data_IF_361692451359
#
_entry.id   IF_361692451359
#
_cell.length_a   1.000
_cell.length_b   1.000
_cell.length_c   1.000
_cell.angle_alpha   90.00
_cell.angle_beta   90.00
_cell.angle_gamma   90.00
#
_symmetry.space_group_name_H-M   'P 1'
#
loop_
_entity.id
_entity.type
_entity.pdbx_description
1 polymer ?
#
# COMPACT_ATOMS: atom_id res chain seq x y z
N UNK A 1 -38.88 39.31 17.71
CA UNK A 1 -37.04 39.18 17.63
C UNK A 1 -37.64 38.65 19.47
N UNK A 2 -36.28 37.44 18.82
CA UNK A 2 -36.64 36.27 19.59
C UNK A 2 -36.18 34.98 18.65
N UNK A 3 -35.02 34.71 18.89
CA UNK A 3 -34.12 33.40 18.65
C UNK A 3 -33.73 32.97 19.78
N UNK A 4 -34.02 32.09 20.18
CA UNK A 4 -33.02 31.04 21.05
C UNK A 4 -32.56 29.63 20.57
N UNK A 5 -31.89 29.39 20.34
CA UNK A 5 -30.57 28.65 20.84
C UNK A 5 -31.40 26.62 20.56
N UNK A 6 -30.91 26.24 19.47
CA UNK A 6 -31.08 25.02 19.42
C UNK A 6 -30.04 24.10 19.64
N UNK A 7 -29.32 23.59 20.56
CA UNK A 7 -27.95 22.81 21.02
C UNK A 7 -28.02 21.72 20.70
N UNK A 8 -26.68 21.78 19.91
CA UNK A 8 -26.11 20.50 19.38
C UNK A 8 -26.67 19.21 20.71
N UNK A 9 -27.15 18.29 19.74
CA UNK A 9 -27.10 16.79 20.63
C UNK A 9 -27.40 15.78 19.64
N UNK A 10 -26.03 15.58 18.62
CA UNK A 10 -26.30 14.34 17.23
C UNK A 10 -24.86 13.99 17.64
N UNK A 11 -24.34 13.30 19.08
CA UNK A 11 -23.36 12.37 18.85
C UNK A 11 -23.65 10.95 19.61
N UNK A 12 -23.22 9.90 19.03
CA UNK A 12 -23.66 8.37 20.15
C UNK A 12 -24.48 7.84 19.47
N UNK A 13 -24.79 7.02 18.44
CA UNK A 13 -25.20 5.72 18.21
C UNK A 13 -24.25 5.11 17.82
N UNK A 14 -24.16 3.97 18.78
CA UNK A 14 -23.12 2.60 19.06
C UNK A 14 -23.06 1.90 17.82
N UNK A 15 -21.72 1.92 17.39
CA UNK A 15 -21.50 1.70 16.10
C UNK A 15 -19.61 1.71 15.60
N UNK A 16 -19.12 1.81 17.15
CA UNK A 16 -17.99 2.05 16.71
C UNK A 16 -17.19 1.11 17.23
N UNK A 17 -16.09 0.23 16.26
CA UNK A 17 -14.75 0.04 16.55
C UNK A 17 -14.28 -0.85 15.19
N UNK A 18 -14.18 0.63 14.12
CA UNK A 18 -13.20 0.28 12.77
C UNK A 18 -12.79 1.95 13.07
N UNK A 19 -11.82 2.46 13.86
CA UNK A 19 -11.28 3.53 14.07
C UNK A 19 -9.62 3.49 14.47
N UNK A 20 -9.04 3.52 13.20
CA UNK A 20 -7.47 3.69 13.00
C UNK A 20 -7.62 4.88 14.24
N UNK A 21 -6.91 5.08 15.31
CA UNK A 21 -7.00 6.32 16.48
C UNK A 21 -5.70 6.99 15.62
N UNK A 22 -6.54 8.30 15.19
CA UNK A 22 -5.48 9.58 15.32
C UNK A 22 -5.40 10.16 16.39
N UNK A 23 -3.89 10.39 16.97
CA UNK A 23 -3.57 10.84 17.92
C UNK A 23 -3.22 12.19 18.15
N UNK A 24 -3.32 12.81 16.92
CA UNK A 24 -3.41 13.89 16.49
C UNK A 24 -4.14 14.85 15.56
N UNK A 25 -4.38 15.88 15.23
CA UNK A 25 -4.33 16.48 13.73
C UNK A 25 -4.44 18.38 13.95
N UNK A 26 -4.08 18.55 12.56
CA UNK A 26 -4.34 20.31 12.85
C UNK A 26 -4.60 20.66 11.23
N UNK A 27 -5.08 21.06 10.42
CA UNK A 27 -5.09 22.38 9.42
C UNK A 27 -4.44 23.38 9.48
N UNK A 28 -3.69 23.36 7.97
CA UNK A 28 -2.12 24.00 7.82
C UNK A 28 -2.08 24.42 6.40
N UNK A 29 -1.39 25.33 5.90
CA UNK A 29 -1.43 25.63 4.86
C UNK A 29 0.59 25.71 4.43
N UNK A 30 1.16 24.33 3.98
CA UNK A 30 2.13 24.30 3.72
C UNK A 30 2.75 25.57 2.42
N UNK A 31 3.68 25.98 2.34
CA UNK A 31 4.85 26.88 2.01
C UNK A 31 5.64 26.21 1.34
N UNK A 32 5.80 26.06 -0.48
CA UNK A 32 6.84 26.10 -1.09
C UNK A 32 7.78 26.80 -1.35
N UNK A 33 8.80 26.64 -1.11
CA UNK A 33 10.01 27.12 -0.75
C UNK A 33 10.77 27.38 -2.50
N UNK A 34 11.25 28.32 -2.15
CA UNK A 34 12.36 29.17 -3.53
C UNK A 34 13.58 28.23 -3.42
N UNK A 35 13.94 27.86 -4.86
CA UNK A 35 15.32 26.87 -4.51
C UNK A 35 15.99 28.31 -4.64
N UNK A 36 17.42 27.64 -3.83
CA UNK A 36 18.68 28.23 -3.66
C UNK A 36 19.33 28.68 -4.88
N UNK A 37 19.60 28.14 -5.56
CA UNK A 37 20.73 28.46 -6.76
C UNK A 37 19.64 28.77 -8.16
N UNK A 38 18.61 29.61 -8.10
CA UNK A 38 17.57 30.33 -8.98
C UNK A 38 17.65 29.41 -10.21
N UNK A 39 17.92 27.94 -10.53
CA UNK A 39 17.36 26.92 -11.20
C UNK A 39 15.89 26.52 -10.64
N UNK A 40 14.78 27.34 -11.16
CA UNK A 40 13.60 26.00 -10.85
C UNK A 40 13.16 24.93 -11.31
N UNK A 41 13.88 24.00 -10.69
CA UNK A 41 13.75 22.34 -11.61
C UNK A 41 12.67 21.84 -10.57
N UNK A 42 11.95 21.68 -11.60
CA UNK A 42 10.67 20.19 -11.17
C UNK A 42 11.02 19.20 -10.27
N UNK A 43 12.17 19.08 -10.68
CA UNK A 43 12.74 17.70 -10.12
C UNK A 43 13.41 17.59 -8.55
N UNK A 44 13.79 19.04 -8.17
CA UNK A 44 13.57 19.44 -6.81
C UNK A 44 13.05 20.43 -6.20
N UNK A 45 11.96 20.19 -5.13
CA UNK A 45 11.22 21.18 -4.44
C UNK A 45 11.36 20.73 -2.88
N UNK A 46 10.78 22.37 -2.19
CA UNK A 46 10.80 22.14 -0.77
C UNK A 46 9.19 22.65 -0.43
N UNK A 47 9.82 22.19 1.27
CA UNK A 47 8.28 22.40 1.75
C UNK A 47 8.36 23.12 2.86
N UNK A 48 7.65 24.78 3.53
CA UNK A 48 8.01 24.60 4.95
C UNK A 48 6.42 24.21 5.57
N UNK A 49 6.44 23.26 5.83
CA UNK A 49 5.09 22.63 6.97
C UNK A 49 5.45 22.43 8.51
N UNK A 50 4.16 22.69 8.61
CA UNK A 50 3.94 22.88 10.41
C UNK A 50 3.11 21.87 11.00
N UNK A 51 3.86 21.48 11.58
CA UNK A 51 3.89 19.44 12.75
C UNK A 51 3.65 19.94 14.02
N UNK A 52 2.46 19.95 14.72
CA UNK A 52 2.46 19.70 16.38
C UNK A 52 3.14 21.36 16.65
N UNK A 53 2.76 22.19 16.72
CA UNK A 53 3.14 23.41 16.48
C UNK A 53 4.41 23.81 15.89
N UNK A 54 5.30 23.23 15.09
CA UNK A 54 6.72 23.36 14.99
C UNK A 54 7.27 23.51 13.27
N UNK A 55 7.79 24.42 13.05
CA UNK A 55 7.95 24.30 11.23
C UNK A 55 9.43 23.10 11.13
N UNK A 56 8.76 22.51 9.58
CA UNK A 56 9.89 21.48 9.19
C UNK A 56 9.96 22.26 7.55
N UNK A 57 11.23 22.19 7.29
CA UNK A 57 11.55 22.01 5.86
C UNK A 57 11.47 20.83 5.92
N UNK A 58 10.58 20.48 4.49
CA UNK A 58 10.90 19.30 3.52
C UNK A 58 11.03 19.17 2.23
N UNK A 59 12.54 18.27 1.92
CA UNK A 59 13.15 18.58 0.82
C UNK A 59 12.46 17.25 -0.01
N UNK A 60 12.02 17.25 -1.01
CA UNK A 60 11.67 16.16 -1.95
C UNK A 60 12.52 16.23 -3.16
N UNK A 61 12.55 15.15 -3.95
CA UNK A 61 13.24 14.93 -5.04
C UNK A 61 12.52 14.19 -6.03
N UNK A 62 12.20 14.39 -7.51
CA UNK A 62 11.23 13.77 -7.99
C UNK A 62 11.13 12.22 -8.23
N UNK A 63 10.51 11.49 -7.79
CA UNK A 63 10.04 9.97 -8.42
C UNK A 63 9.80 9.84 -9.62
N UNK A 64 10.73 9.18 -10.23
CA UNK A 64 10.38 8.48 -11.62
C UNK A 64 9.99 7.49 -11.81
N UNK A 65 9.56 6.88 -12.82
CA UNK A 65 9.81 5.48 -13.12
C UNK A 65 8.64 4.51 -11.94
N UNK A 66 7.63 4.64 -11.90
CA UNK A 66 6.80 3.84 -10.92
C UNK A 66 5.60 3.50 -11.21
N UNK A 67 4.87 4.29 -11.93
CA UNK A 67 4.10 4.07 -13.40
C UNK A 67 4.28 3.95 -15.05
N UNK A 68 3.93 2.80 -15.55
CA UNK A 68 4.05 2.55 -16.96
C UNK A 68 3.49 3.99 -17.39
N UNK A 69 4.70 4.41 -19.13
CA UNK A 69 3.73 4.77 -19.95
C UNK A 69 2.92 4.55 -20.30
N UNK A 70 1.75 5.13 -20.56
CA UNK A 70 0.38 4.68 -21.25
C UNK A 70 0.16 3.48 -20.64
N UNK A 71 0.08 3.81 -19.00
CA UNK A 71 -0.50 3.00 -18.31
C UNK A 71 -2.32 2.64 -18.18
N UNK A 72 -2.64 1.42 -19.02
CA UNK A 72 -4.19 1.23 -19.20
C UNK A 72 -5.17 1.09 -17.96
N UNK A 73 -6.23 1.47 -17.82
CA UNK A 73 -7.44 1.61 -16.70
C UNK A 73 -8.26 0.57 -17.70
N UNK A 74 -8.85 -0.78 -16.93
CA UNK A 74 -10.20 -1.59 -17.34
C UNK A 74 -10.95 -1.52 -16.31
N UNK A 75 -12.21 -1.08 -17.00
CA UNK A 75 -13.53 -0.97 -16.43
C UNK A 75 -14.57 -1.73 -17.37
N UNK A 76 -16.13 -1.92 -16.63
CA UNK A 76 -16.52 -2.69 -17.25
C UNK A 76 -18.15 -1.63 -17.27
N UNK A 77 -18.63 -1.89 -18.03
CA UNK A 77 -20.03 -0.94 -18.02
C UNK A 77 -21.36 -2.37 -17.84
N UNK A 78 -22.17 -1.94 -17.85
CA UNK A 78 -23.65 -2.41 -17.54
C UNK A 78 -23.92 -3.56 -18.22
N UNK A 79 -23.54 -3.98 -19.17
CA UNK A 79 -23.58 -5.03 -20.11
C UNK A 79 -22.09 -6.26 -19.83
N UNK A 80 -21.92 -5.76 -18.87
CA UNK A 80 -20.35 -6.27 -18.66
C UNK A 80 -19.08 -6.61 -19.66
N UNK A 81 -19.19 -5.81 -20.68
CA UNK A 81 -18.20 -5.36 -21.38
C UNK A 81 -17.13 -4.76 -20.50
N UNK A 82 -15.97 -5.32 -20.66
CA UNK A 82 -14.27 -4.46 -20.97
C UNK A 82 -14.44 -3.34 -21.72
N UNK A 83 -14.35 -1.90 -21.02
CA UNK A 83 -13.97 -0.84 -21.20
C UNK A 83 -12.10 -0.53 -20.96
N UNK A 84 -11.48 0.04 -21.84
CA UNK A 84 -10.16 0.00 -21.84
C UNK A 84 -10.26 1.56 -22.05
N UNK A 85 -9.06 2.34 -21.25
CA UNK A 85 -8.81 3.78 -21.23
C UNK A 85 -7.51 3.70 -20.87
N UNK A 86 -6.34 4.82 -21.34
CA UNK A 86 -5.45 5.75 -20.81
C UNK A 86 -5.02 6.87 -20.15
N UNK A 87 -6.09 6.82 -18.55
CA UNK A 87 -6.01 8.17 -18.05
C UNK A 87 -4.86 8.81 -18.42
N UNK A 88 -4.80 10.10 -18.28
CA UNK A 88 -3.31 10.70 -18.26
C UNK A 88 -3.24 11.07 -16.92
N UNK A 89 -2.52 10.51 -16.22
CA UNK A 89 -1.83 10.82 -14.69
C UNK A 89 -0.40 11.47 -14.72
N UNK A 90 -0.99 11.91 -14.21
CA UNK A 90 0.39 13.32 -13.96
C UNK A 90 1.65 12.55 -13.14
N UNK A 91 2.44 12.10 -13.90
CA UNK A 91 3.63 11.41 -13.63
C UNK A 91 5.11 12.36 -12.80
N UNK A 92 4.80 13.69 -12.67
CA UNK A 92 5.80 14.85 -12.82
C UNK A 92 5.72 15.57 -11.32
N UNK A 93 4.76 15.19 -10.59
CA UNK A 93 4.42 15.53 -9.08
C UNK A 93 4.13 14.53 -7.95
N UNK A 94 5.50 13.24 -8.60
CA UNK A 94 5.36 12.31 -6.92
C UNK A 94 6.91 12.38 -6.88
N UNK A 95 7.08 12.50 -5.57
CA UNK A 95 8.25 12.85 -4.99
C UNK A 95 8.46 11.79 -3.66
N UNK A 96 10.10 11.46 -3.67
CA UNK A 96 10.62 11.01 -2.07
C UNK A 96 11.49 11.88 -1.28
N UNK A 97 11.94 11.85 0.11
CA UNK A 97 12.93 12.23 0.26
C UNK A 97 12.59 12.93 2.45
N UNK A 98 13.29 13.71 2.57
CA UNK A 98 13.52 13.89 4.30
C UNK A 98 13.06 15.87 5.18
N UNK A 99 13.49 15.42 6.34
CA UNK A 99 13.06 16.32 6.63
C UNK A 99 14.72 16.32 7.13
N UNK A 100 14.74 18.35 6.67
CA UNK A 100 16.06 19.24 7.16
C UNK A 100 16.27 18.58 8.86
N UNK A 101 17.40 18.81 9.14
CA UNK A 101 18.02 18.20 10.37
C UNK A 101 17.50 17.22 11.76
N UNK A 102 16.38 16.40 10.64
CA UNK A 102 15.70 15.33 11.26
C UNK A 102 16.74 13.93 10.74
N UNK A 103 17.70 13.14 11.03
CA UNK A 103 18.30 11.78 10.96
C UNK A 103 16.96 11.15 10.45
N UNK A 104 17.28 9.66 9.57
CA UNK A 104 16.42 8.75 9.44
C UNK A 104 15.07 9.38 9.14
N UNK A 105 14.60 10.92 8.52
CA UNK A 105 13.18 11.05 8.71
C UNK A 105 13.19 10.37 7.32
N UNK A 106 11.51 10.67 6.41
CA UNK A 106 11.08 10.19 5.69
C UNK A 106 9.69 10.73 5.13
N UNK A 107 10.15 11.62 3.90
CA UNK A 107 8.89 12.24 3.18
C UNK A 107 8.28 11.44 1.94
N UNK A 108 7.63 11.19 2.04
CA UNK A 108 6.60 10.46 0.85
C UNK A 108 5.59 10.82 0.37
N UNK A 109 6.06 11.87 -0.85
CA UNK A 109 4.62 13.22 -1.23
C UNK A 109 4.20 13.22 -2.50
N UNK A 110 2.90 13.21 -3.33
CA UNK A 110 2.44 13.67 -3.88
C UNK A 110 1.84 14.98 -3.86
N UNK A 111 2.47 15.96 -5.15
CA UNK A 111 1.76 17.41 -5.56
C UNK A 111 1.19 17.96 -6.57
N UNK A 112 0.56 16.47 -6.95
CA UNK A 112 -0.58 16.66 -7.99
C UNK A 112 -1.74 17.36 -8.25
N UNK A 113 -2.29 17.65 -6.60
CA UNK A 113 -3.31 17.87 -6.46
C UNK A 113 -2.95 18.80 -5.03
N UNK A 114 -2.46 18.76 -4.40
CA UNK A 114 -1.96 19.58 -3.36
C UNK A 114 -1.36 18.34 -2.65
N UNK A 115 -0.24 18.74 -1.95
CA UNK A 115 0.40 18.06 -1.17
C UNK A 115 -0.42 16.15 -0.38
N UNK A 116 0.07 15.05 -0.98
CA UNK A 116 -1.00 14.23 -0.18
C UNK A 116 0.53 13.15 0.24
N UNK A 117 0.75 12.56 1.35
CA UNK A 117 1.27 11.60 1.69
C UNK A 117 1.37 11.46 2.96
N UNK A 118 2.96 10.87 3.16
CA UNK A 118 3.46 10.66 4.28
C UNK A 118 4.46 11.07 4.93
N UNK A 119 4.75 11.33 6.00
CA UNK A 119 6.02 12.28 6.48
C UNK A 119 6.47 11.63 7.79
N UNK A 120 7.57 10.82 8.08
CA UNK A 120 8.00 10.10 9.32
C UNK A 120 9.13 11.37 9.77
N UNK A 121 8.65 11.70 10.63
CA UNK A 121 9.44 12.85 11.78
C UNK A 121 9.66 11.96 13.10
N UNK A 122 10.74 11.92 13.33
CA UNK A 122 11.46 10.82 14.35
C UNK A 122 11.04 9.66 14.28
N UNK A 123 10.70 9.51 15.08
CA UNK A 123 9.83 7.92 14.97
C UNK A 123 8.09 8.35 15.09
N UNK A 124 7.38 9.24 14.34
CA UNK A 124 6.22 9.62 14.55
C UNK A 124 5.75 9.73 13.06
N UNK A 125 4.83 8.95 13.05
CA UNK A 125 3.90 8.90 11.31
C UNK A 125 3.13 9.83 11.34
N UNK A 126 2.66 10.51 10.58
CA UNK A 126 1.99 11.63 9.84
C UNK A 126 1.67 11.63 8.73
N UNK A 127 0.18 11.70 8.10
CA UNK A 127 -0.49 11.72 6.75
C UNK A 127 -0.77 13.11 6.42
N UNK A 128 -0.54 13.55 5.32
CA UNK A 128 -1.03 14.79 5.15
C UNK A 128 -2.06 14.96 3.84
N UNK A 129 -3.22 15.28 3.89
CA UNK A 129 -4.19 15.36 2.65
C UNK A 129 -4.39 17.26 2.69
N UNK A 130 -4.77 16.77 0.70
CA UNK A 130 -6.00 18.33 0.71
C UNK A 130 -7.40 18.41 1.39
N UNK A 131 -7.36 19.64 1.91
CA UNK A 131 -8.75 19.72 2.68
C UNK A 131 -9.94 20.11 0.76
N UNK A 132 -10.63 19.07 1.22
CA UNK A 132 -11.67 19.17 -0.01
C UNK A 132 -12.27 20.66 0.03
N UNK A 133 -11.92 20.92 -1.34
CA UNK A 133 -12.40 22.28 -1.87
C UNK A 133 -11.90 23.43 -1.60
N UNK A 134 -10.57 23.08 -0.83
CA UNK A 134 -9.95 24.51 -0.03
C UNK A 134 -9.61 25.45 -1.36
N UNK A 135 -9.82 27.05 -0.95
CA UNK A 135 -9.39 28.14 -2.08
C UNK A 135 -7.45 28.53 -1.71
N UNK A 136 -7.29 28.09 -0.55
CA UNK A 136 -6.13 28.62 0.01
C UNK A 136 -5.30 27.41 0.08
N UNK A 137 -5.00 26.42 -0.26
CA UNK A 137 -4.16 25.52 -0.12
C UNK A 137 -3.93 24.75 1.25
N UNK A 138 -5.14 24.46 1.90
CA UNK A 138 -5.09 24.15 2.68
C UNK A 138 -5.08 22.43 3.25
N UNK A 139 -4.36 22.01 4.25
CA UNK A 139 -3.63 20.56 4.62
C UNK A 139 -4.48 20.34 5.75
N UNK A 140 -5.23 19.30 5.59
CA UNK A 140 -4.85 17.99 7.24
C UNK A 140 -3.61 17.47 7.11
N UNK A 141 -3.10 17.84 8.30
CA UNK A 141 -2.03 16.75 8.67
C UNK A 141 -2.28 16.19 10.03
N UNK A 142 -1.78 15.01 9.91
CA UNK A 142 -2.35 14.00 11.38
C UNK A 142 -1.47 13.02 11.77
N UNK A 143 -1.48 13.02 12.99
CA UNK A 143 -0.33 11.45 13.67
C UNK A 143 -0.85 10.74 13.92
N UNK A 144 -0.56 9.61 13.33
CA UNK A 144 -1.50 8.10 13.60
C UNK A 144 -0.95 7.87 14.48
N UNK A 145 -2.16 7.03 15.66
CA UNK A 145 -1.26 6.26 16.72
C UNK A 145 -0.69 5.04 16.45
N UNK A 146 0.13 4.68 16.80
CA UNK A 146 0.58 2.76 16.66
C UNK A 146 -0.62 2.04 16.99
N UNK A 147 -0.67 1.39 15.85
CA UNK A 147 -2.07 0.81 16.20
C UNK A 147 -1.98 -0.98 16.32
N UNK A 148 -1.47 -1.18 17.38
CA UNK A 148 -1.58 -2.90 17.58
C UNK A 148 -3.01 -3.62 17.07
N UNK A 149 -2.86 -3.79 16.07
CA UNK A 149 -3.99 -4.59 15.35
C UNK A 149 -3.45 -5.88 15.88
N UNK A 150 -4.68 -6.86 16.40
CA UNK A 150 -4.47 -8.36 16.74
C UNK A 150 -4.66 -9.50 15.53
N UNK A 151 -5.12 -8.36 14.06
CA UNK A 151 -4.85 -8.80 12.97
C UNK A 151 -3.75 -9.57 12.08
N UNK A 152 -3.95 -10.45 11.94
CA UNK A 152 -2.26 -11.49 11.27
C UNK A 152 -2.42 -11.76 10.01
N UNK A 153 -1.02 -11.26 9.14
CA UNK A 153 -1.72 -11.85 7.89
C UNK A 153 -1.67 -13.65 7.41
N UNK A 154 -2.07 -14.08 6.77
CA UNK A 154 -2.36 -15.47 6.67
C UNK A 154 -3.93 -16.30 6.89
N UNK A 155 -4.12 -17.18 6.82
CA UNK A 155 -5.32 -17.94 6.73
C UNK A 155 -5.79 -18.07 8.56
N UNK A 156 -6.40 -17.68 9.32
CA UNK A 156 -6.71 -18.43 11.12
C UNK A 156 -6.50 -20.01 10.89
N UNK A 157 -6.01 -20.17 12.41
CA UNK A 157 -6.30 -21.50 12.92
C UNK A 157 -7.17 -22.51 12.59
N UNK A 158 -8.58 -21.90 13.24
CA UNK A 158 -9.47 -22.27 12.19
C UNK A 158 -9.78 -22.61 10.89
N UNK A 159 -9.38 -21.24 10.21
CA UNK A 159 -9.26 -21.72 8.74
C UNK A 159 -8.74 -23.12 8.17
N UNK A 160 -7.10 -23.52 8.73
CA UNK A 160 -6.63 -24.15 8.44
C UNK A 160 -7.57 -25.64 8.92
N UNK A 161 -8.00 -25.63 10.43
CA UNK A 161 -9.30 -26.94 10.50
C UNK A 161 -10.02 -27.41 9.28
N UNK A 162 -10.78 -26.63 9.28
CA UNK A 162 -11.86 -26.71 8.06
C UNK A 162 -11.00 -26.86 6.75
N UNK A 163 -10.03 -26.44 6.32
CA UNK A 163 -9.48 -26.62 5.31
C UNK A 163 -8.70 -28.02 4.96
N UNK A 164 -8.56 -28.64 6.35
CA UNK A 164 -7.78 -30.25 6.75
C UNK A 164 -9.35 -31.29 6.68
N UNK A 165 -10.47 -30.44 7.18
CA UNK A 165 -11.81 -30.90 7.47
C UNK A 165 -12.34 -31.31 5.53
N UNK A 166 -11.64 -30.79 4.79
CA UNK A 166 -12.81 -30.34 3.13
C UNK A 166 -11.27 -31.15 2.41
N UNK A 167 -10.81 -31.60 2.82
CA UNK A 167 -9.57 -32.86 2.24
C UNK A 167 -8.78 -31.66 0.87
N UNK A 168 -8.96 -30.51 1.20
CA UNK A 168 -8.09 -29.58 0.34
C UNK A 168 -7.15 -28.58 1.32
N UNK A 169 -6.12 -29.75 1.03
CA UNK A 169 -4.55 -29.18 0.73
C UNK A 169 -4.35 -28.29 -0.17
N UNK A 170 -4.52 -27.01 -0.02
CA UNK A 170 -3.49 -26.18 -0.84
C UNK A 170 -2.14 -25.97 -0.09
N UNK A 171 -1.13 -26.83 -0.35
CA UNK A 171 -0.25 -26.49 -0.15
C UNK A 171 0.24 -24.79 0.09
N UNK A 172 0.20 -24.50 0.93
CA UNK A 172 1.15 -23.44 1.46
C UNK A 172 2.22 -24.40 1.31
N UNK A 173 3.27 -24.35 0.14
CA UNK A 173 4.66 -24.87 0.06
C UNK A 173 5.17 -24.08 1.23
N UNK A 174 5.14 -24.94 1.78
CA UNK A 174 6.62 -25.49 2.94
C UNK A 174 6.97 -26.77 2.33
N UNK A 175 7.49 -26.04 1.23
CA UNK A 175 9.16 -26.89 0.49
C UNK A 175 9.99 -26.52 1.30
N UNK A 176 10.47 -27.84 2.14
CA UNK A 176 11.35 -27.74 3.24
C UNK A 176 12.33 -26.89 1.96
N UNK A 177 13.17 -26.02 3.09
CA UNK A 177 14.32 -24.77 2.65
C UNK A 177 15.84 -26.35 3.54
N UNK A 178 15.86 -27.06 2.69
CA UNK A 178 17.21 -27.80 2.81
C UNK A 178 17.73 -27.78 1.39
N UNK A 179 17.75 -26.44 0.62
CA UNK A 179 18.92 -26.58 0.19
C UNK A 179 19.28 -25.95 0.59
N UNK A 180 20.88 -26.23 1.16
CA UNK A 180 21.91 -25.06 1.97
C UNK A 180 22.43 -24.64 0.46
N UNK A 181 21.46 -23.45 -0.18
CA UNK A 181 22.67 -22.64 -0.76
C UNK A 181 23.54 -21.84 -0.02
N UNK A 182 24.55 -21.92 -0.18
CA UNK A 182 25.63 -21.77 0.50
C UNK A 182 25.65 -20.74 -0.81
N UNK A 183 25.01 -19.45 -0.44
CA UNK A 183 24.58 -17.75 -1.49
C UNK A 183 26.02 -16.86 -1.01
N UNK A 184 27.17 -16.77 -2.18
CA UNK A 184 28.23 -16.70 -1.84
C UNK A 184 27.91 -15.03 -1.35
N UNK A 185 28.77 -14.32 -0.53
CA UNK A 185 28.53 -13.13 0.21
C UNK A 185 28.85 -11.69 -1.13
N UNK A 186 29.82 -12.32 -2.44
CA UNK A 186 30.32 -11.66 -3.16
C UNK A 186 28.51 -11.64 -4.19
N UNK A 187 28.20 -12.63 -4.76
CA UNK A 187 26.79 -12.72 -5.26
C UNK A 187 25.21 -11.95 -4.40
N UNK A 188 25.56 -12.25 -2.89
CA UNK A 188 24.57 -10.94 -2.35
C UNK A 188 25.25 -9.52 -2.66
N UNK A 189 26.05 -9.28 -2.41
CA UNK A 189 26.72 -7.54 -2.86
C UNK A 189 26.18 -7.53 -4.21
N UNK A 190 26.08 -7.92 -5.57
CA UNK A 190 25.33 -7.90 -6.80
C UNK A 190 24.28 -7.97 -6.33
N UNK A 191 23.50 -8.77 -5.76
CA UNK A 191 21.97 -8.45 -5.70
C UNK A 191 21.36 -7.40 -5.35
N UNK A 192 22.23 -6.56 -4.49
CA UNK A 192 21.63 -5.87 -3.52
C UNK A 192 22.22 -4.21 -4.10
N UNK A 193 23.34 -4.27 -5.07
CA UNK A 193 23.57 -3.29 -6.09
C UNK A 193 23.17 -3.02 -7.48
N UNK A 194 22.44 -4.39 -8.08
CA UNK A 194 21.69 -4.44 -9.52
C UNK A 194 20.10 -3.59 -9.02
N UNK A 195 19.83 -2.46 -9.91
CA UNK A 195 18.32 -2.00 -9.57
C UNK A 195 17.41 -3.21 -10.31
N UNK A 196 16.62 -3.10 -9.90
CA UNK A 196 15.45 -4.11 -10.68
C UNK A 196 14.12 -3.50 -10.69
N UNK A 197 13.71 -3.80 -11.64
CA UNK A 197 12.05 -3.37 -11.55
C UNK A 197 11.13 -4.99 -11.60
N UNK A 198 10.34 -4.36 -10.41
CA UNK A 198 8.86 -5.21 -10.44
C UNK A 198 7.45 -4.82 -11.56
N UNK A 199 7.30 -5.46 -11.93
CA UNK A 199 5.65 -4.93 -12.99
C UNK A 199 4.76 -5.55 -12.12
N UNK A 200 4.12 -4.48 -11.43
CA UNK A 200 2.35 -4.46 -10.70
C UNK A 200 1.54 -4.79 -11.82
N UNK A 201 0.49 -5.61 -11.23
CA UNK A 201 -0.93 -5.26 -11.84
C UNK A 201 -1.65 -4.91 -10.51
N UNK A 202 -2.59 -4.53 -10.75
CA UNK A 202 -3.71 -3.86 -9.48
C UNK A 202 -5.01 -4.20 -9.71
N UNK A 203 -6.24 -5.09 -9.11
CA UNK A 203 -7.45 -4.97 -9.34
C UNK A 203 -8.04 -4.79 -7.95
N UNK A 204 -8.98 -3.93 -8.05
CA UNK A 204 -9.14 -3.22 -6.90
C UNK A 204 -11.46 -3.77 -7.36
N UNK A 205 -11.72 -4.34 -5.97
CA UNK A 205 -12.76 -4.89 -6.11
C UNK A 205 -14.09 -4.21 -5.99
N UNK A 206 -15.24 -4.62 -6.28
CA UNK A 206 -16.72 -3.71 -6.30
C UNK A 206 -16.81 -3.41 -5.17
N UNK A 207 -16.08 -3.91 -3.82
CA UNK A 207 -16.36 -3.18 -2.74
C UNK A 207 -15.34 -2.25 -2.13
N UNK A 208 -14.48 -1.81 -2.91
CA UNK A 208 -13.15 -0.98 -2.81
C UNK A 208 -13.87 0.22 -3.53
N UNK A 209 -14.23 -0.28 -5.18
CA UNK A 209 -14.99 1.32 -5.94
C UNK A 209 -16.10 2.01 -4.72
N UNK A 210 -16.94 1.30 -4.73
CA UNK A 210 -17.81 1.69 -3.48
C UNK A 210 -17.42 2.65 -2.28
N UNK A 211 -16.45 2.26 -1.37
CA UNK A 211 -15.90 2.46 -0.97
C UNK A 211 -14.71 3.73 -0.84
N UNK A 212 -14.01 4.06 -2.36
CA UNK A 212 -13.91 5.08 -2.53
C UNK A 212 -14.62 5.92 -3.26
N UNK A 213 -16.14 6.71 -2.49
CA UNK A 213 -17.41 7.02 -2.94
C UNK A 213 -17.70 6.75 -5.07
N UNK A 214 -17.45 5.57 -5.62
CA UNK A 214 -17.90 5.04 -6.69
C UNK A 214 -17.05 6.33 -7.66
N UNK A 215 -16.17 6.37 -7.76
CA UNK A 215 -15.07 7.59 -8.25
C UNK A 215 -14.11 6.95 -9.05
N UNK A 216 -14.19 6.28 -10.16
CA UNK A 216 -13.05 5.99 -10.76
C UNK A 216 -11.61 6.80 -10.65
N UNK A 217 -11.55 8.10 -10.68
CA UNK A 217 -10.26 8.80 -10.84
C UNK A 217 -9.97 8.65 -9.54
N UNK A 218 -10.50 8.92 -8.22
CA UNK A 218 -9.91 8.98 -6.79
C UNK A 218 -9.64 7.73 -6.53
N UNK A 219 -10.44 6.38 -7.34
CA UNK A 219 -9.93 5.39 -6.79
C UNK A 219 -8.37 5.14 -7.59
N UNK A 220 -8.56 5.16 -8.60
CA UNK A 220 -6.92 5.23 -9.63
C UNK A 220 -6.02 6.03 -9.15
N UNK A 221 -5.89 7.59 -8.61
CA UNK A 221 -5.63 7.92 -7.62
C UNK A 221 -5.19 7.14 -6.17
N UNK A 222 -5.79 6.56 -5.69
CA UNK A 222 -5.20 5.89 -4.41
C UNK A 222 -4.30 5.00 -4.61
N UNK A 223 -4.95 3.95 -5.68
CA UNK A 223 -4.06 2.77 -6.58
C UNK A 223 -2.48 3.51 -6.53
N UNK A 224 -2.67 4.39 -7.30
CA UNK A 224 -1.52 4.91 -7.86
C UNK A 224 -0.28 5.31 -5.90
N UNK A 225 -1.20 6.22 -5.53
CA UNK A 225 -1.03 6.44 -4.22
C UNK A 225 -0.02 5.07 -3.12
N UNK A 226 -0.53 3.94 -3.56
CA UNK A 226 -0.23 2.71 -2.70
C UNK A 226 0.80 2.32 -3.34
N UNK A 227 1.13 2.11 -4.59
CA UNK A 227 2.27 2.10 -5.35
C UNK A 227 3.34 2.76 -4.76
N UNK A 228 3.15 3.95 -4.73
CA UNK A 228 4.40 5.46 -4.44
C UNK A 228 4.69 4.77 -3.27
N UNK A 229 4.32 4.55 -2.26
CA UNK A 229 4.23 4.21 -0.71
C UNK A 229 5.22 2.93 -1.13
N UNK A 230 4.73 1.75 -1.42
CA UNK A 230 5.41 0.56 -1.74
C UNK A 230 6.36 0.39 -2.42
N UNK A 231 6.83 1.04 -3.23
CA UNK A 231 8.15 1.16 -4.37
C UNK A 231 8.89 2.18 -3.20
N UNK A 232 9.22 3.10 -2.40
CA UNK A 232 9.51 3.72 -1.15
C UNK A 232 10.15 2.58 -0.18
N UNK A 233 8.75 1.69 0.46
CA UNK A 233 9.02 0.88 1.14
C UNK A 233 10.31 -0.22 0.65
N UNK A 234 10.41 -0.36 -0.55
CA UNK A 234 11.34 -1.17 -1.52
C UNK A 234 12.48 -0.74 -1.80
N UNK A 235 12.68 0.29 -1.95
CA UNK A 235 13.60 1.28 -2.33
C UNK A 235 15.24 0.78 -1.50
N UNK A 236 15.11 0.54 -0.25
CA UNK A 236 16.38 0.44 0.27
C UNK A 236 17.48 -1.19 -0.05
N UNK A 237 15.93 -2.30 -0.75
CA UNK A 237 16.39 -3.87 -1.28
C UNK A 237 16.87 -3.48 -3.14
N UNK A 238 17.07 -1.72 -3.82
CA UNK A 238 17.38 -1.89 -4.81
C UNK A 238 15.92 -2.12 -6.03
N UNK A 239 15.12 -1.93 -5.39
CA UNK A 239 13.70 -2.37 -5.92
C UNK A 239 12.97 -1.84 -6.26
N UNK A 240 12.87 -1.55 -7.40
CA UNK A 240 11.63 -0.29 -8.03
C UNK A 240 10.42 -1.32 -8.55
N UNK A 241 9.08 -0.95 -7.46
CA UNK A 241 7.94 -1.75 -7.77
C UNK A 241 7.09 -0.50 -8.85
N UNK A 242 6.70 -1.15 -10.46
CA UNK A 242 6.00 -0.25 -11.15
C UNK A 242 4.66 -0.66 -11.33
N UNK A 243 3.83 0.42 -11.78
CA UNK A 243 2.39 -0.17 -11.45
C UNK A 243 2.23 -0.41 -13.10
N UNK A 244 2.16 -1.09 -14.09
CA UNK A 244 1.76 -1.16 -15.33
C UNK A 244 0.49 -1.56 -15.91
N UNK A 245 -0.31 -1.55 -15.27
CA UNK A 245 -1.83 -1.62 -15.37
C UNK A 245 -2.80 -2.09 -13.82
N UNK A 246 -3.71 -1.38 -14.21
CA UNK A 246 -5.12 -1.79 -13.51
C UNK A 246 -6.54 -1.84 -13.40
N UNK A 247 -7.32 -2.66 -12.82
CA UNK A 247 -8.60 -3.00 -13.38
C UNK A 247 -9.59 -2.75 -12.35
N UNK A 248 -11.03 -2.28 -12.31
CA UNK A 248 -11.73 -1.11 -11.48
C UNK A 248 -12.88 -2.48 -11.85
N UNK A 249 -13.57 -2.93 -10.54
CA UNK A 249 -14.67 -3.88 -11.02
C UNK A 249 -15.69 -2.58 -10.38
N UNK A 250 -15.58 -2.02 -11.64
CA UNK A 250 -16.95 -1.13 -10.89
C UNK A 250 -18.49 -1.46 -11.68
N UNK A 251 -18.73 -2.92 -11.84
CA UNK A 251 -20.25 -3.26 -11.60
C UNK A 251 -20.60 -4.34 -10.73
N UNK A 252 -19.58 -5.24 -10.92
CA UNK A 252 -19.71 -6.53 -9.94
C UNK A 252 -18.02 -7.23 -10.19
N UNK A 253 -17.93 -7.48 -8.80
CA UNK A 253 -16.74 -8.36 -8.78
C UNK A 253 -16.89 -9.33 -10.45
N UNK A 254 -15.60 -9.87 -10.62
CA UNK A 254 -15.54 -11.28 -11.64
C UNK A 254 -14.88 -12.13 -11.37
N UNK A 255 -14.83 -12.38 -9.98
CA UNK A 255 -14.53 -13.13 -9.10
C UNK A 255 -15.37 -13.46 -7.88
N UNK A 256 -15.79 -14.94 -7.18
CA UNK A 256 -16.15 -14.59 -5.95
C UNK A 256 -15.46 -14.28 -5.07
N UNK A 257 -15.19 -13.41 -4.25
CA UNK A 257 -14.75 -13.05 -3.22
C UNK A 257 -15.50 -13.73 -1.77
N UNK A 258 -14.73 -14.50 -0.88
CA UNK A 258 -15.48 -15.03 0.18
C UNK A 258 -14.55 -14.80 1.70
N UNK A 259 -15.48 -15.15 2.39
CA UNK A 259 -14.69 -14.93 3.82
C UNK A 259 -13.30 -15.43 4.52
N UNK A 260 -12.96 -16.87 3.32
CA UNK A 260 -11.44 -17.30 3.50
C UNK A 260 -11.07 -16.24 2.80
N UNK A 261 -9.51 -15.71 2.82
CA UNK A 261 -8.92 -14.80 1.67
C UNK A 261 -8.14 -15.73 1.36
N UNK A 262 -7.80 -17.34 1.45
CA UNK A 262 -7.40 -18.20 0.69
C UNK A 262 -7.41 -18.86 -0.74
N UNK A 263 -9.08 -19.22 -0.47
CA UNK A 263 -10.25 -19.69 -1.44
C UNK A 263 -10.22 -18.22 -2.32
N UNK A 264 -10.58 -17.00 -1.74
CA UNK A 264 -10.63 -15.75 -2.86
C UNK A 264 -9.17 -15.98 -3.69
N UNK A 265 -7.98 -16.01 -2.85
CA UNK A 265 -6.38 -15.52 -3.62
C UNK A 265 -6.83 -17.14 -4.54
N UNK A 266 -7.58 -18.49 -4.67
CA UNK A 266 -7.25 -19.15 -5.40
C UNK A 266 -8.04 -18.87 -6.70
N UNK A 267 -9.40 -18.48 -6.70
CA UNK A 267 -9.97 -17.82 -7.55
C UNK A 267 -9.88 -16.82 -8.22
N UNK A 268 -9.01 -15.50 -7.58
CA UNK A 268 -8.02 -14.35 -8.04
C UNK A 268 -6.97 -15.37 -9.16
N UNK A 269 -6.10 -16.22 -8.46
CA UNK A 269 -5.03 -16.99 -9.37
C UNK A 269 -5.54 -17.40 -10.71
N UNK A 270 -6.39 -17.91 -10.46
CA UNK A 270 -7.36 -18.15 -12.04
C UNK A 270 -7.63 -17.78 -12.81
N UNK A 271 -8.37 -16.44 -12.46
CA UNK A 271 -8.33 -14.99 -13.12
C UNK A 271 -7.02 -14.16 -13.84
N UNK A 272 -6.54 -13.98 -13.57
CA UNK A 272 -5.06 -13.67 -13.71
C UNK A 272 -4.52 -14.30 -14.78
N UNK A 273 -4.64 -15.56 -14.78
CA UNK A 273 -3.56 -16.50 -15.40
C UNK A 273 -4.70 -16.65 -16.93
N UNK A 274 -6.02 -16.56 -16.46
CA UNK A 274 -6.84 -17.17 -17.56
C UNK A 274 -7.03 -15.65 -18.44
N UNK A 275 -7.24 -14.22 -17.68
CA UNK A 275 -7.62 -13.33 -18.42
C UNK A 275 -6.16 -12.08 -18.19
N UNK A 276 -5.98 -11.72 -16.93
CA UNK A 276 -5.30 -10.58 -16.78
C UNK A 276 -3.63 -10.68 -17.57
N UNK A 277 -3.32 -11.70 -17.84
CA UNK A 277 -1.84 -12.63 -18.22
C UNK A 277 -2.18 -12.22 -19.84
N UNK A 278 -3.35 -12.40 -20.56
CA UNK A 278 -3.59 -12.27 -22.16
C UNK A 278 -3.93 -10.70 -22.27
N UNK A 279 -4.07 -9.79 -21.17
CA UNK A 279 -4.22 -8.70 -21.82
C UNK A 279 -3.06 -7.82 -21.45
N UNK A 280 -2.28 -7.62 -20.15
CA UNK A 280 -0.69 -6.87 -20.11
C UNK A 280 -0.18 -8.13 -19.22
N UNK A 281 1.35 -8.03 -19.47
CA UNK A 281 2.32 -8.63 -19.19
C UNK A 281 2.82 -7.97 -17.71
N UNK A 282 2.93 -9.28 -16.71
CA UNK A 282 3.53 -8.34 -15.77
C UNK A 282 4.21 -9.44 -14.87
N UNK A 283 4.59 -9.18 -13.81
CA UNK A 283 5.75 -10.36 -12.80
C UNK A 283 4.66 -10.40 -11.67
N UNK A 284 3.64 -9.61 -10.95
CA UNK A 284 2.91 -9.36 -10.01
C UNK A 284 1.53 -9.03 -9.53
N UNK A 285 1.11 -9.51 -9.52
CA UNK A 285 -0.57 -8.83 -8.99
C UNK A 285 -1.06 -9.38 -8.16
N UNK A 286 -2.35 -7.97 -7.55
CA UNK A 286 -2.70 -8.05 -6.16
C UNK A 286 -4.40 -7.79 -6.00
N UNK A 287 -4.88 -8.18 -5.59
CA UNK A 287 -6.61 -7.84 -5.83
C UNK A 287 -6.71 -6.83 -4.32
N UNK A 288 -7.18 -6.20 -4.41
CA UNK A 288 -7.35 -4.99 -3.15
C UNK A 288 -8.94 -5.07 -3.22
N UNK A 289 -9.06 -5.44 -1.99
CA UNK A 289 -10.45 -6.02 -0.82
C UNK A 289 -10.64 -4.50 -0.39
N UNK A 290 -11.92 -4.03 -0.94
CA UNK A 290 -12.75 -3.07 -0.13
C UNK A 290 -13.75 -3.40 1.00
N UNK A 291 -13.94 -4.44 1.16
CA UNK A 291 -15.45 -5.67 1.81
C UNK A 291 -14.60 -5.37 3.19
N UNK A 292 -16.14 -6.25 3.86
CA UNK A 292 -15.35 -6.43 5.53
C UNK A 292 -15.63 -7.71 4.89
N UNK A 293 -14.04 -8.57 5.61
CA UNK A 293 -14.11 -9.61 5.56
C UNK A 293 -13.68 -10.31 6.64
N UNK A 294 -13.87 -11.31 7.65
CA UNK A 294 -13.41 -11.73 8.76
C UNK A 294 -11.73 -12.03 8.13
N UNK A 295 -10.71 -12.56 9.15
CA UNK A 295 -9.63 -13.41 9.08
C UNK A 295 -8.88 -12.28 8.67
N UNK A 296 -7.27 -12.77 8.12
CA UNK A 296 -6.11 -12.06 8.11
C UNK A 296 -6.58 -10.71 6.81
N UNK A 297 -5.17 -9.88 7.38
CA UNK A 297 -5.09 -8.47 6.50
C UNK A 297 -4.83 -8.97 4.95
N UNK A 298 -4.58 -10.34 4.81
CA UNK A 298 -4.00 -10.37 3.42
C UNK A 298 -3.41 -12.02 3.55
N UNK A 299 -3.06 -12.51 1.57
CA UNK A 299 -2.57 -13.79 1.62
C UNK A 299 -1.92 -13.37 0.58
N UNK A 300 -0.76 -14.27 0.46
CA UNK A 300 0.04 -14.49 -0.84
C UNK A 300 -0.15 -15.62 -1.03
N UNK A 301 0.58 -16.14 -2.63
CA UNK A 301 0.77 -17.23 -3.01
C UNK A 301 2.82 -16.55 -3.07
N UNK A 302 3.16 -17.66 -1.44
CA UNK A 302 4.70 -17.30 -1.76
C UNK A 302 5.49 -18.16 -3.05
N UNK A 303 6.76 -17.57 -3.41
CA UNK A 303 7.42 -18.04 -4.34
C UNK A 303 7.28 -18.47 -5.59
N UNK A 304 6.05 -17.54 -6.23
CA UNK A 304 6.06 -18.02 -7.66
C UNK A 304 6.40 -16.53 -8.51
N UNK A 305 7.36 -15.83 -7.87
CA UNK A 305 7.71 -14.55 -9.08
C UNK A 305 8.60 -15.34 -10.17
N UNK A 306 8.09 -14.45 -10.98
CA UNK A 306 8.86 -15.26 -12.37
C UNK A 306 8.50 -16.50 -12.99
N UNK A 307 7.70 -17.47 -12.49
CA UNK A 307 7.43 -18.93 -12.51
C UNK A 307 6.41 -18.62 -13.42
N UNK A 308 5.36 -20.19 -14.42
CA UNK A 308 4.76 -19.91 -15.09
C UNK A 308 3.74 -19.89 -14.16
N UNK A 309 2.98 -20.11 -13.23
CA UNK A 309 1.75 -19.49 -12.45
C UNK A 309 2.24 -17.95 -12.31
N UNK A 310 0.63 -17.28 -12.11
CA UNK A 310 0.78 -16.06 -12.09
C UNK A 310 1.13 -15.88 -10.49
N UNK A 311 2.00 -14.71 -10.23
CA UNK A 311 2.36 -14.56 -8.87
C UNK A 311 1.18 -13.14 -8.40
N UNK A 312 0.40 -13.87 -7.17
CA UNK A 312 -0.67 -13.30 -7.04
C UNK A 312 -1.03 -13.23 -5.63
N UNK A 313 -1.15 -12.20 -4.95
CA UNK A 313 -1.59 -11.79 -3.49
C UNK A 313 -3.26 -11.05 -3.48
N UNK A 314 -4.09 -11.22 -2.60
CA UNK A 314 -5.25 -10.86 -2.50
C UNK A 314 -5.05 -9.90 -1.27
N UNK A 315 -5.38 -8.46 -0.88
CA UNK A 315 -5.44 -7.58 0.27
C UNK A 315 -6.31 -6.76 0.65
N UNK A 316 -6.59 -7.09 2.48
CA UNK A 316 -7.81 -6.04 2.65
C UNK A 316 -7.01 -4.45 2.81
N UNK A 317 -7.52 -3.89 1.72
CA UNK A 317 -7.04 -2.52 1.99
C UNK A 317 -8.37 -0.89 2.06
N UNK A 318 -8.89 -1.23 3.21
CA UNK A 318 -10.10 -0.47 3.65
C UNK A 318 -9.88 0.36 5.06
N UNK A 319 -8.52 0.68 5.05
CA UNK A 319 -7.71 1.82 5.89
C UNK A 319 -7.59 2.74 5.84
N UNK A 320 -7.66 4.05 6.54
CA UNK A 320 -8.07 5.31 6.68
C UNK A 320 -6.72 6.17 6.00
N UNK A 321 -5.97 5.48 6.62
CA UNK A 321 -4.73 5.87 6.16
C UNK A 321 -4.23 4.79 4.82
N UNK A 322 -3.50 5.54 3.94
CA UNK A 322 -3.37 5.17 2.69
C UNK A 322 -1.67 4.55 2.90
N UNK A 323 -1.17 4.76 4.13
CA UNK A 323 0.06 4.30 4.40
C UNK A 323 -0.10 2.79 4.84
N UNK A 324 -1.08 2.85 5.82
CA UNK A 324 -1.31 1.11 6.33
C UNK A 324 -1.78 0.39 5.51
N UNK A 325 -2.65 0.94 4.30
CA UNK A 325 -2.80 0.22 3.20
C UNK A 325 -1.81 -0.90 2.79
N UNK A 326 -0.95 0.34 2.03
CA UNK A 326 0.21 -0.18 1.57
C UNK A 326 1.13 -0.65 2.04
N UNK A 327 1.37 -0.80 3.37
CA UNK A 327 2.54 -1.61 4.71
C UNK A 327 1.79 -2.79 4.15
N UNK A 328 0.19 -2.81 4.23
CA UNK A 328 -0.08 -3.96 4.31
C UNK A 328 0.01 -4.85 2.25
N UNK A 329 0.00 -4.05 1.80
CA UNK A 329 0.21 -4.84 0.12
C UNK A 329 1.96 -4.66 -0.14
N UNK A 330 2.83 -3.93 0.70
CA UNK A 330 4.46 -4.46 0.74
C UNK A 330 4.46 -5.85 1.63
N UNK A 331 3.56 -6.32 2.46
CA UNK A 331 4.28 -7.41 3.57
C UNK A 331 4.04 -8.63 2.46
N UNK A 332 2.58 -8.88 2.02
CA UNK A 332 2.09 -9.80 0.56
C UNK A 332 2.93 -9.50 -0.25
N UNK A 333 3.45 -8.90 -0.85
CA UNK A 333 4.21 -8.58 -2.13
C UNK A 333 5.98 -9.07 -2.02
N UNK A 334 6.28 -8.82 -0.19
CA UNK A 334 7.17 -9.57 0.32
C UNK A 334 7.21 -11.28 0.08
N UNK A 335 5.97 -11.89 0.71
CA UNK A 335 6.03 -13.22 0.39
C UNK A 335 5.80 -13.15 -0.80
N UNK A 336 5.36 -12.87 -2.01
CA UNK A 336 5.91 -13.01 -3.07
C UNK A 336 6.89 -13.26 -3.83
N UNK A 337 7.88 -12.36 -3.21
CA UNK A 337 9.23 -12.07 -3.50
C UNK A 337 9.87 -13.10 -2.60
N UNK A 338 9.50 -13.99 -1.36
CA UNK A 338 9.85 -15.38 -0.94
C UNK A 338 10.07 -14.83 0.72
N UNK A 339 9.58 -13.99 1.26
CA UNK A 339 10.05 -13.37 2.46
C UNK A 339 9.29 -14.08 3.40
N UNK A 340 9.95 -14.49 4.60
CA UNK A 340 9.61 -15.07 5.52
C UNK A 340 9.14 -14.30 6.82
N UNK A 341 8.01 -14.60 7.71
CA UNK A 341 8.06 -13.21 8.84
C UNK A 341 9.35 -13.40 9.46
N UNK A 342 9.25 -12.01 10.33
CA UNK A 342 10.53 -11.76 11.28
C UNK A 342 10.51 -12.54 12.48
N UNK A 343 9.44 -12.82 12.87
CA UNK A 343 9.30 -13.38 14.54
C UNK A 343 8.91 -14.57 13.61
N UNK A 344 9.14 -15.50 12.82
CA UNK A 344 9.27 -17.22 12.73
C UNK A 344 9.96 -18.12 13.51
N UNK A 345 9.50 -18.43 14.42
CA UNK A 345 10.06 -19.05 15.52
C UNK A 345 11.48 -20.22 14.68
N UNK A 346 11.27 -20.64 13.75
CA UNK A 346 12.43 -21.63 12.53
C UNK A 346 13.50 -20.70 12.63
N UNK A 347 13.86 -19.49 12.33
CA UNK A 347 14.78 -18.68 12.50
C UNK A 347 15.44 -17.96 13.96
N UNK A 348 14.48 -17.77 14.75
CA UNK A 348 15.29 -17.64 15.90
C UNK A 348 15.85 -19.00 16.62
N UNK A 349 15.04 -20.03 16.50
CA UNK A 349 16.03 -21.50 17.13
C UNK A 349 17.16 -21.47 16.29
N UNK A 350 17.62 -20.77 15.18
CA UNK A 350 19.01 -20.82 14.59
C UNK A 350 19.54 -19.78 15.19
N UNK A 351 18.93 -18.69 15.58
CA UNK A 351 19.86 -17.48 16.06
C UNK A 351 19.93 -16.19 15.02
N UNK A 352 19.18 -16.26 14.38
CA UNK A 352 18.52 -15.20 13.64
C UNK A 352 17.58 -14.48 14.20
N UNK A 353 17.67 -13.13 14.81
CA UNK A 353 16.68 -12.44 15.16
C UNK A 353 16.99 -11.11 14.39
N UNK A 354 15.76 -11.15 13.77
CA UNK A 354 15.09 -9.86 13.01
C UNK A 354 15.35 -8.85 13.32
N UNK A 355 15.78 -7.61 13.53
CA UNK A 355 15.88 -6.25 14.05
C UNK A 355 15.53 -5.12 13.08
N UNK A 356 14.44 -4.08 13.53
CA UNK A 356 13.99 -3.32 12.59
C UNK A 356 14.48 -1.83 13.30
N UNK A 357 15.32 -0.59 11.85
CA UNK A 357 16.23 -0.07 12.67
C UNK A 357 14.86 0.93 13.56
N UNK A 358 13.97 1.25 13.27
CA UNK A 358 13.01 2.29 14.04
C UNK A 358 12.25 1.38 14.65
N UNK A 359 11.31 2.64 15.71
CA UNK A 359 10.25 1.54 16.83
C UNK A 359 9.20 1.71 16.27
N UNK A 360 8.83 0.26 16.61
CA UNK A 360 7.87 -0.39 15.26
C UNK A 360 7.97 -1.94 14.89
N UNK A 361 6.87 -3.03 13.85
CA UNK A 361 7.15 -3.90 13.62
C UNK A 361 7.70 -3.52 12.61
N UNK A 362 8.41 -4.50 11.69
CA UNK A 362 8.76 -4.52 10.50
C UNK A 362 7.50 -5.13 9.62
N UNK A 363 8.48 -4.52 8.24
CA UNK A 363 6.79 -5.08 7.33
C UNK A 363 6.86 -6.78 6.98
N UNK A 364 7.88 -7.19 7.23
CA UNK A 364 7.01 -8.65 7.55
C UNK A 364 6.78 -9.05 8.66
N UNK A 365 6.76 -8.53 9.85
CA UNK A 365 6.41 -9.31 11.07
C UNK A 365 4.87 -9.60 10.79
N UNK A 366 4.52 -11.22 11.51
CA UNK A 366 3.75 -11.47 11.21
C UNK A 366 1.71 -11.17 11.24
N UNK A 367 2.05 -9.91 12.32
CA UNK A 367 0.75 -9.21 12.94
C UNK A 367 0.94 -7.71 12.39
N UNK A 368 0.10 -7.31 12.19
CA UNK A 368 0.14 -5.40 11.67
C UNK A 368 1.18 -5.10 12.27
N UNK A 369 1.89 -3.92 11.46
CA UNK A 369 2.81 -2.99 12.17
C UNK A 369 2.05 -1.89 13.10
#
# INVERSE_FOLDING_TARGET
MGLQVWALLLLLSPGFSETLKLSYSEVIVPRKLKPRDDRDTKEKVSYRIKVEGKFHIVHLLQKKMFIAPNFPVFTYNEKGDLITDYPYIQDDCYYSGYVEDVPESVAVLSTCSGLWGHLMIYDLNYEIEPVKSSSTFQHVIYRMAAEDSPDRCGVTDDDIKDQAAKGREHQISMVQMERQLEVDKGELDTLYTSTRYLECYFVADKAKFLFEDSNETLLTLKMVQYIHFTSEMYRPFGLHVVLIGLELWTERDLITITHRLGDSLGFYSAYAGKFLMGRVRFDHTELILGGRYPGGLGFSYGDNLCTRAPSVAVVKARGKSALYDATIIAHEMGHSLGLSHDDEKTYAARGCVCKCPKKGKCIMWSYSP
#
